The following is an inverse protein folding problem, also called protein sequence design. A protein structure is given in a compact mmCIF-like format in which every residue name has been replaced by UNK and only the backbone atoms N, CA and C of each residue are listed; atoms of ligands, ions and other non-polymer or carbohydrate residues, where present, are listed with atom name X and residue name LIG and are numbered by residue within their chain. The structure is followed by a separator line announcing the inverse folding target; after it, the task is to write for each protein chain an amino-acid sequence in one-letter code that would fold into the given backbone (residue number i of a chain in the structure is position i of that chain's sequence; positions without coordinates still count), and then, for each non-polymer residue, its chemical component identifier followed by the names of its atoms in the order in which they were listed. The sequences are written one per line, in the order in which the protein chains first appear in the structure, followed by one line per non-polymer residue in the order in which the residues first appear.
data_IF_262596967848
#
_entry.id   IF_262596967848
#
_cell.length_a   1.000
_cell.length_b   1.000
_cell.length_c   1.000
_cell.angle_alpha   90.00
_cell.angle_beta   90.00
_cell.angle_gamma   90.00
#
_symmetry.space_group_name_H-M   'P 1'
#
loop_
_entity.id
_entity.type
_entity.pdbx_description
1 polymer ?
#
# COMPACT_ATOMS: atom_id res chain seq x y z
N UNK A 1 -9.25 -17.58 -3.82
CA UNK A 1 -9.96 -17.96 -4.96
C UNK A 1 -9.85 -16.88 -5.91
N UNK A 2 -9.93 -17.05 -7.19
CA UNK A 2 -9.86 -16.36 -8.52
C UNK A 2 -11.34 -15.62 -8.58
N UNK A 3 -11.70 -14.63 -7.59
CA UNK A 3 -13.07 -13.96 -7.38
C UNK A 3 -13.09 -14.08 -9.07
N UNK A 4 -14.78 -14.73 -8.64
CA UNK A 4 -15.79 -15.04 -10.21
C UNK A 4 -16.38 -12.92 -10.32
N UNK A 5 -16.37 -13.42 -11.69
CA UNK A 5 -16.98 -12.33 -12.23
C UNK A 5 -17.93 -11.49 -11.73
N UNK A 6 -18.37 -11.14 -10.52
CA UNK A 6 -19.76 -10.40 -10.28
C UNK A 6 -19.98 -9.50 -11.80
N UNK A 7 -20.88 -9.28 -11.87
CA UNK A 7 -21.56 -8.75 -12.85
C UNK A 7 -22.81 -7.64 -12.18
N UNK A 8 -21.38 -6.66 -11.08
CA UNK A 8 -21.53 -5.45 -10.86
C UNK A 8 -21.52 -4.81 -11.64
N UNK A 9 -22.77 -3.72 -12.19
CA UNK A 9 -22.49 -2.70 -13.03
C UNK A 9 -22.14 -2.27 -11.91
N UNK A 10 -20.99 -1.57 -11.84
CA UNK A 10 -20.12 -0.73 -11.18
C UNK A 10 -20.90 0.82 -11.67
N UNK A 11 -21.57 1.15 -11.09
CA UNK A 11 -22.56 2.50 -11.06
C UNK A 11 -21.90 3.38 -10.27
N UNK A 12 -21.30 4.96 -10.53
CA UNK A 12 -20.79 5.61 -10.16
C UNK A 12 -21.56 7.18 -10.22
N UNK A 13 -21.94 7.75 -9.23
CA UNK A 13 -22.97 8.61 -9.05
C UNK A 13 -22.04 10.01 -8.72
N UNK A 14 -22.38 11.56 -9.83
CA UNK A 14 -21.97 12.53 -9.34
C UNK A 14 -21.56 12.79 -8.00
N UNK A 15 -22.44 12.73 -7.28
CA UNK A 15 -22.09 12.76 -5.68
C UNK A 15 -20.39 11.89 -5.54
N UNK A 16 -20.52 11.03 -5.80
CA UNK A 16 -19.67 10.15 -5.05
C UNK A 16 -18.06 10.65 -5.91
N UNK A 17 -18.32 11.17 -6.95
CA UNK A 17 -16.77 11.94 -7.78
C UNK A 17 -16.91 13.36 -6.58
N UNK A 18 -18.00 14.01 -6.80
CA UNK A 18 -17.78 15.02 -5.63
C UNK A 18 -17.21 14.52 -4.23
N UNK A 19 -17.51 13.88 -3.68
CA UNK A 19 -17.03 12.81 -2.91
C UNK A 19 -15.33 13.11 -2.62
N UNK A 20 -14.68 12.37 -3.57
CA UNK A 20 -13.32 11.38 -4.42
C UNK A 20 -12.88 13.06 -4.16
N UNK A 21 -13.13 13.83 -4.88
CA UNK A 21 -12.71 15.45 -4.96
C UNK A 21 -12.25 16.16 -3.83
N UNK A 22 -13.31 16.05 -2.61
CA UNK A 22 -13.49 16.65 -1.41
C UNK A 22 -12.32 16.18 -0.67
N UNK A 23 -12.93 14.80 -0.49
CA UNK A 23 -11.77 13.84 0.24
C UNK A 23 -10.34 14.26 -0.01
N UNK A 24 -9.74 13.90 -1.65
CA UNK A 24 -8.73 13.83 -1.74
C UNK A 24 -7.74 15.53 -2.15
N UNK A 25 -8.27 16.21 -2.22
CA UNK A 25 -7.77 17.60 -2.20
C UNK A 25 -7.01 17.77 -1.33
N UNK A 26 -6.08 17.45 -0.25
CA UNK A 26 -5.22 17.38 0.23
C UNK A 26 -3.84 16.35 -0.30
N UNK A 27 -4.12 15.62 -0.86
CA UNK A 27 -3.75 14.34 -0.60
C UNK A 27 -2.57 14.28 -1.15
N UNK A 28 -2.01 15.20 -2.04
CA UNK A 28 -0.34 15.34 -2.42
C UNK A 28 0.87 16.14 -1.19
N UNK A 29 -0.14 16.65 -0.42
CA UNK A 29 0.84 16.94 0.96
C UNK A 29 0.22 15.93 1.73
N UNK A 30 -0.31 15.66 2.16
CA UNK A 30 -0.74 14.51 2.77
C UNK A 30 0.42 13.36 2.77
N UNK A 31 0.66 13.22 1.31
CA UNK A 31 1.43 12.21 0.94
C UNK A 31 2.89 12.45 1.89
N UNK A 32 3.39 13.57 1.31
CA UNK A 32 4.74 13.91 1.41
C UNK A 32 5.08 14.25 3.12
N UNK A 33 4.12 14.53 3.54
CA UNK A 33 4.28 14.25 5.51
C UNK A 33 3.92 13.40 5.85
N UNK A 34 2.98 12.01 5.32
CA UNK A 34 3.61 10.43 5.46
C UNK A 34 4.82 9.91 5.05
N UNK A 35 5.04 10.47 4.08
CA UNK A 35 6.43 9.45 3.48
C UNK A 35 7.54 9.74 4.46
N UNK A 36 7.59 11.54 4.54
CA UNK A 36 8.97 11.90 5.40
C UNK A 36 9.00 11.59 6.80
N UNK A 37 7.03 11.24 7.32
CA UNK A 37 7.35 10.62 8.64
C UNK A 37 7.68 9.56 8.95
N UNK A 38 7.02 8.48 7.80
CA UNK A 38 7.45 7.41 7.78
C UNK A 38 9.19 6.95 7.62
N UNK A 39 9.98 7.82 7.15
CA UNK A 39 10.82 7.28 6.74
C UNK A 39 12.07 8.04 7.95
N UNK A 40 11.26 8.83 8.34
CA UNK A 40 12.20 9.40 10.04
C UNK A 40 12.03 8.02 10.81
N UNK A 41 10.52 7.39 11.36
CA UNK A 41 10.03 6.38 12.02
C UNK A 41 11.29 5.15 11.15
N UNK A 42 11.24 5.06 10.40
CA UNK A 42 12.27 3.88 9.81
C UNK A 42 13.92 4.04 9.93
N UNK A 43 14.16 5.56 10.85
CA UNK A 43 15.42 5.89 10.84
C UNK A 43 16.50 6.10 9.33
N UNK A 44 15.58 6.64 8.40
CA UNK A 44 16.12 6.34 6.86
C UNK A 44 17.13 7.86 6.75
N UNK A 45 18.30 8.25 6.67
CA UNK A 45 18.40 9.21 5.60
C UNK A 45 17.94 9.47 4.25
N UNK A 46 17.80 10.41 3.58
CA UNK A 46 17.78 10.86 1.99
C UNK A 46 19.04 10.25 1.26
N UNK A 47 19.85 10.33 2.60
CA UNK A 47 21.68 9.02 1.67
C UNK A 47 21.41 7.83 0.98
N UNK A 48 20.80 7.26 2.16
CA UNK A 48 20.16 5.86 2.38
C UNK A 48 19.17 5.59 1.25
N UNK A 49 18.08 6.43 1.04
CA UNK A 49 17.58 6.02 -0.04
C UNK A 49 18.18 6.34 -1.16
N UNK A 50 19.14 7.40 -1.41
CA UNK A 50 19.82 7.58 -3.16
C UNK A 50 20.55 6.40 -2.93
N UNK A 51 21.17 6.01 -1.97
CA UNK A 51 21.93 4.94 -2.17
C UNK A 51 21.30 3.48 -2.37
N UNK A 52 19.85 3.13 -1.97
CA UNK A 52 19.40 2.34 -2.44
C UNK A 52 18.55 2.16 -3.61
N UNK A 53 18.87 3.46 -4.84
CA UNK A 53 17.61 3.80 -5.52
C UNK A 53 19.17 4.48 -6.80
N UNK A 54 18.95 4.08 -8.24
CA UNK A 54 18.85 4.83 -9.44
C UNK A 54 17.96 5.58 -10.12
N UNK A 55 18.16 5.75 -11.17
CA UNK A 55 17.39 7.08 -11.49
C UNK A 55 16.54 8.29 -10.86
N UNK A 56 16.55 8.43 -9.36
CA UNK A 56 16.13 9.59 -8.70
C UNK A 56 17.40 9.98 -7.53
N UNK A 57 17.64 11.15 -7.34
CA UNK A 57 18.45 11.82 -6.89
C UNK A 57 17.96 11.97 -5.39
N UNK A 58 18.96 12.64 -3.91
CA UNK A 58 18.13 12.98 -2.63
C UNK A 58 17.53 14.18 -2.86
N UNK A 59 17.86 15.03 -3.38
CA UNK A 59 17.06 15.94 -3.75
C UNK A 59 15.67 16.16 -4.47
N UNK A 60 15.26 15.35 -5.53
CA UNK A 60 14.09 14.87 -5.88
C UNK A 60 12.96 14.20 -4.70
N UNK A 61 13.94 13.04 -4.19
CA UNK A 61 13.12 12.46 -3.38
C UNK A 61 12.82 13.51 -2.02
N UNK A 62 13.91 14.44 -1.28
CA UNK A 62 13.24 15.22 -0.57
C UNK A 62 12.48 16.25 -0.96
N UNK A 63 12.01 16.84 -2.57
CA UNK A 63 10.78 17.45 -2.51
C UNK A 63 9.88 16.98 -2.90
N UNK A 64 9.54 15.43 -3.03
CA UNK A 64 8.64 14.73 -3.04
C UNK A 64 7.93 14.50 -1.54
N UNK A 65 8.60 14.49 -0.33
CA UNK A 65 8.78 14.43 0.86
C UNK A 65 8.20 16.03 1.73
N UNK A 66 8.24 16.73 0.62
CA UNK A 66 8.10 18.07 1.45
C UNK A 66 6.66 18.63 0.97
N UNK A 67 6.23 19.67 1.68
CA UNK A 67 5.10 19.71 1.95
C UNK A 67 4.66 20.69 0.85
N UNK A 68 5.57 21.79 0.41
CA UNK A 68 6.01 22.70 -0.03
C UNK A 68 6.26 22.58 -1.54
N UNK A 69 6.26 21.22 -2.04
CA UNK A 69 6.35 20.74 -2.98
C UNK A 69 5.03 20.45 -3.93
N UNK A 70 4.92 21.92 -4.93
CA UNK A 70 3.25 21.58 -5.52
C UNK A 70 3.12 20.89 -7.04
N UNK A 71 4.29 20.10 -7.17
CA UNK A 71 4.29 19.32 -8.42
C UNK A 71 3.89 18.17 -8.04
N UNK A 72 3.44 17.24 -9.04
CA UNK A 72 2.77 15.32 -8.95
C UNK A 72 4.08 14.91 -8.29
N UNK A 73 3.45 14.18 -6.95
CA UNK A 73 4.11 12.78 -6.58
C UNK A 73 3.49 11.90 -7.17
N UNK A 74 4.79 11.54 -8.45
CA UNK A 74 4.50 10.10 -9.37
C UNK A 74 4.34 8.95 -8.15
N UNK A 75 3.08 8.12 -8.84
CA UNK A 75 2.55 6.88 -7.59
C UNK A 75 3.74 5.94 -8.04
N UNK A 76 4.48 5.72 -8.87
CA UNK A 76 5.27 4.82 -9.37
C UNK A 76 6.50 5.41 -8.24
N UNK A 77 6.67 5.99 -7.81
CA UNK A 77 7.73 6.52 -6.51
C UNK A 77 7.29 6.43 -5.19
N UNK A 78 6.26 7.01 -4.82
CA UNK A 78 5.65 6.18 -3.71
C UNK A 78 6.03 4.79 -3.83
N UNK A 79 4.99 4.25 -4.92
CA UNK A 79 5.01 2.77 -4.90
C UNK A 79 6.78 1.83 -4.44
N UNK A 80 7.50 2.50 -5.39
CA UNK A 80 9.14 2.57 -5.11
C UNK A 80 10.11 2.44 -3.48
N UNK A 81 9.12 3.55 -2.60
CA UNK A 81 9.43 3.44 -1.83
C UNK A 81 9.03 2.84 -0.33
N UNK A 82 7.55 2.26 -1.01
CA UNK A 82 7.09 1.74 -0.18
C UNK A 82 7.95 0.22 0.33
N UNK A 83 8.23 -0.12 -1.02
CA UNK A 83 9.04 -1.55 -1.06
C UNK A 83 10.14 -1.25 -0.93
N UNK A 84 11.09 -0.17 -0.22
CA UNK A 84 12.76 0.02 -0.02
C UNK A 84 12.47 0.13 1.35
N UNK A 85 11.46 1.09 1.85
CA UNK A 85 11.30 0.92 2.90
C UNK A 85 10.99 -0.33 3.52
N UNK A 86 10.29 -1.27 3.33
CA UNK A 86 9.63 -2.45 3.72
C UNK A 86 8.55 -1.83 4.28
N UNK A 87 7.84 -0.83 3.58
CA UNK A 87 6.23 -0.34 4.56
C UNK A 87 5.26 -0.99 3.29
N UNK A 88 3.70 -0.93 4.15
CA UNK A 88 3.00 -0.90 3.32
C UNK A 88 2.44 0.31 2.53
N UNK A 89 1.93 0.09 1.47
CA UNK A 89 1.59 1.68 0.79
C UNK A 89 0.68 2.72 1.96
N UNK A 90 -0.19 1.90 2.23
CA UNK A 90 -1.50 1.88 3.48
C UNK A 90 -0.66 3.02 4.41
N UNK A 91 0.68 2.61 5.07
CA UNK A 91 1.20 3.30 5.82
C UNK A 91 1.40 5.03 5.66
N UNK A 92 1.63 5.43 4.44
CA UNK A 92 1.76 6.38 3.79
C UNK A 92 0.39 7.20 3.82
N UNK A 93 -0.63 6.33 4.32
CA UNK A 93 -2.07 6.94 3.62
C UNK A 93 -2.77 7.70 5.31
N UNK A 94 -1.49 7.59 6.34
CA UNK A 94 -1.39 7.79 7.38
C UNK A 94 -2.15 9.05 7.98
N UNK A 95 -2.05 10.29 7.18
CA UNK A 95 -1.83 11.43 7.11
C UNK A 95 -3.68 12.51 6.61
N UNK A 96 -4.14 11.49 5.71
CA UNK A 96 -4.97 11.78 5.21
C UNK A 96 -6.73 11.20 5.83
N UNK A 97 -6.37 11.21 6.93
CA UNK A 97 -7.61 11.25 7.95
C UNK A 97 -8.18 9.80 7.73
N UNK A 98 -7.70 8.92 7.03
CA UNK A 98 -8.38 8.13 6.31
C UNK A 98 -8.66 7.07 7.55
N UNK A 99 -8.49 7.36 8.97
CA UNK A 99 -8.65 6.35 9.77
C UNK A 99 -9.93 5.48 9.71
N UNK A 100 -11.17 6.32 9.32
CA UNK A 100 -12.63 6.30 9.28
C UNK A 100 -12.86 4.93 8.03
N UNK A 101 -11.87 5.12 6.78
CA UNK A 101 -12.17 4.27 6.00
C UNK A 101 -10.97 3.41 6.09
N UNK A 102 -10.55 3.46 6.87
CA UNK A 102 -9.54 1.73 6.86
C UNK A 102 -9.63 1.75 8.14
N UNK A 103 -10.37 0.73 8.62
CA UNK A 103 -10.99 -0.43 9.30
C UNK A 103 -10.70 -0.47 10.59
N UNK A 104 -11.22 1.00 10.92
CA UNK A 104 -10.99 1.48 12.88
C UNK A 104 -10.05 1.55 13.24
N UNK A 105 -8.87 1.83 12.57
CA UNK A 105 -7.65 1.53 12.95
C UNK A 105 -7.23 3.04 13.84
N UNK A 106 -6.88 2.83 15.29
CA UNK A 106 -6.15 3.35 16.52
C UNK A 106 -4.53 4.17 16.10
N UNK A 107 -3.96 5.16 16.50
CA UNK A 107 -2.82 5.27 16.49
C UNK A 107 -1.80 4.25 16.78
N UNK A 108 -1.83 3.19 17.10
CA UNK A 108 -1.32 2.44 17.66
C UNK A 108 -1.39 1.08 16.82
N UNK A 109 -2.23 0.80 16.70
CA UNK A 109 -2.39 -0.32 14.92
C UNK A 109 -1.80 0.41 13.76
N UNK A 110 -1.76 2.01 13.66
CA UNK A 110 -0.78 2.46 12.85
C UNK A 110 0.74 2.68 13.08
N UNK A 111 1.00 2.38 14.19
CA UNK A 111 2.42 2.19 14.44
C UNK A 111 2.98 0.99 14.17
N UNK A 112 2.43 0.41 14.10
CA UNK A 112 2.59 -1.20 14.64
C UNK A 112 3.03 -1.46 12.45
N UNK A 113 2.17 -0.76 11.72
CA UNK A 113 2.38 -0.95 10.86
C UNK A 113 3.45 -0.58 10.05
N UNK A 114 4.21 0.77 10.68
CA UNK A 114 5.71 0.74 10.08
C UNK A 114 6.14 -0.47 10.38
N UNK A 115 6.52 -1.36 11.35
CA UNK A 115 7.16 -2.08 12.10
C UNK A 115 6.78 -3.64 11.52
N UNK A 116 5.85 -4.11 10.36
CA UNK A 116 5.21 -5.31 10.46
C UNK A 116 6.34 -5.89 8.79
N UNK A 117 6.62 -4.84 8.14
CA UNK A 117 7.28 -5.12 7.04
C UNK A 117 8.54 -5.39 7.13
N UNK A 118 9.39 -5.22 8.53
CA UNK A 118 10.55 -5.78 8.24
C UNK A 118 11.05 -6.90 8.78
N UNK A 119 9.81 -7.19 9.86
CA UNK A 119 9.81 -8.58 10.37
C UNK A 119 9.94 -9.88 9.39
N UNK A 120 11.05 -10.87 8.69
CA UNK A 120 11.16 -12.03 8.57
C UNK A 120 9.39 -12.85 9.08
N UNK A 121 9.10 -13.47 7.83
CA UNK A 121 8.08 -14.37 8.41
C UNK A 121 7.53 -15.21 9.72
N UNK A 122 9.46 -15.82 10.69
CA UNK A 122 9.04 -16.83 11.42
C UNK A 122 9.12 -15.83 12.44
N UNK A 123 9.17 -14.20 12.24
CA UNK A 123 9.51 -13.08 13.86
C UNK A 123 7.69 -12.99 13.43
N UNK A 124 7.27 -12.23 12.26
CA UNK A 124 5.99 -12.16 12.32
C UNK A 124 5.08 -13.23 12.82
N UNK A 125 5.00 -14.09 12.28
CA UNK A 125 4.06 -15.56 13.28
C UNK A 125 4.29 -15.50 14.38
N UNK A 126 5.44 -15.63 15.36
CA UNK A 126 6.03 -15.64 16.95
C UNK A 126 5.36 -14.05 17.45
N UNK A 127 5.54 -13.40 16.65
CA UNK A 127 5.09 -12.16 17.40
C UNK A 127 3.15 -12.05 17.16
N UNK A 128 2.59 -13.05 16.50
CA UNK A 128 1.20 -12.66 15.90
C UNK A 128 0.87 -14.10 17.11
N UNK A 129 1.36 -14.94 17.51
CA UNK A 129 1.20 -15.91 18.15
C UNK A 129 1.67 -15.21 20.12
N UNK A 130 2.19 -14.43 20.14
CA UNK A 130 2.62 -14.06 21.24
C UNK A 130 1.24 -12.90 21.91
N UNK A 131 0.94 -12.30 21.07
CA UNK A 131 -0.06 -11.00 20.80
C UNK A 131 -1.59 -12.23 20.63
N UNK A 132 -1.86 -13.29 19.89
CA UNK A 132 -2.89 -14.23 20.39
C UNK A 132 -3.06 -14.81 22.12
N UNK A 133 -1.91 -14.90 22.81
CA UNK A 133 -1.80 -15.33 24.00
C UNK A 133 -2.32 -13.97 24.63
N UNK A 134 -2.07 -12.77 24.71
CA UNK A 134 -2.82 -11.65 25.44
C UNK A 134 -4.12 -11.25 25.89
N UNK A 135 -4.98 -12.02 24.04
CA UNK A 135 -6.38 -12.18 24.10
C UNK A 135 -7.45 -12.77 25.21
N UNK A 136 -8.58 -12.49 25.40
CA UNK A 136 -9.21 -13.35 26.10
C UNK A 136 -9.47 -14.76 24.94
N UNK A 137 -10.22 -15.70 25.67
CA UNK A 137 -10.24 -16.88 24.98
C UNK A 137 -11.49 -16.55 23.46
N UNK A 138 -12.54 -15.64 23.87
CA UNK A 138 -13.31 -15.77 22.61
C UNK A 138 -12.67 -14.69 21.46
N UNK A 139 -11.90 -13.88 22.05
CA UNK A 139 -10.93 -12.82 21.34
C UNK A 139 -10.21 -13.69 20.77
N UNK A 140 -9.19 -14.80 21.15
CA UNK A 140 -8.38 -15.78 20.39
C UNK A 140 -9.50 -16.50 19.45
N UNK A 141 -10.22 -17.51 19.30
CA UNK A 141 -11.21 -18.24 18.76
C UNK A 141 -11.44 -17.05 17.60
N UNK A 142 -12.07 -15.95 17.69
CA UNK A 142 -12.34 -14.77 17.12
C UNK A 142 -11.32 -14.96 15.75
N UNK A 143 -10.17 -14.43 16.37
CA UNK A 143 -9.07 -13.89 16.09
C UNK A 143 -8.23 -15.39 14.83
N UNK A 144 -8.27 -16.56 15.41
CA UNK A 144 -7.89 -17.89 14.57
C UNK A 144 -9.10 -17.82 13.70
N UNK A 145 -9.97 -17.67 13.75
CA UNK A 145 -11.00 -18.40 12.34
C UNK A 145 -10.87 -16.91 11.55
N UNK A 146 -10.35 -16.15 11.86
CA UNK A 146 -10.33 -14.88 10.69
C UNK A 146 -8.84 -15.10 9.77
N UNK A 147 -8.02 -15.71 10.08
CA UNK A 147 -6.40 -16.13 10.14
C UNK A 147 -6.65 -16.85 9.10
N UNK A 148 -6.99 -17.68 9.67
CA UNK A 148 -7.21 -19.12 8.81
C UNK A 148 -8.23 -18.42 7.46
N UNK A 149 -9.25 -18.11 7.53
CA UNK A 149 -9.86 -17.36 6.42
C UNK A 149 -8.75 -16.05 5.50
N UNK A 150 -8.32 -15.48 6.06
CA UNK A 150 -7.85 -14.48 5.39
C UNK A 150 -6.10 -15.19 4.55
N UNK A 151 -5.47 -16.20 5.46
CA UNK A 151 -4.86 -17.16 4.61
C UNK A 151 -5.13 -18.04 3.76
N UNK A 152 -6.05 -18.36 3.74
CA UNK A 152 -6.60 -18.65 2.08
C UNK A 152 -6.80 -18.24 1.11
N UNK A 153 -6.76 -16.73 1.19
CA UNK A 153 -7.12 -16.07 0.22
C UNK A 153 -5.29 -15.99 -0.21
N UNK A 154 -4.72 -16.13 -0.35
CA UNK A 154 -2.89 -16.16 -0.31
C UNK A 154 -2.37 -17.00 -1.34
N UNK A 155 -1.98 -16.98 -2.06
CA UNK A 155 -1.32 -17.95 -3.04
C UNK A 155 0.13 -19.09 -1.94
N UNK A 156 -0.22 -19.93 -1.16
CA UNK A 156 0.93 -20.72 -0.30
C UNK A 156 2.27 -20.73 -1.09
N UNK A 157 2.72 -20.55 -2.52
CA UNK A 157 3.34 -20.65 -3.00
C UNK A 157 4.58 -19.30 -3.02
N UNK A 158 4.01 -17.89 -2.19
CA UNK A 158 4.66 -16.79 -2.23
C UNK A 158 5.53 -16.76 -0.82
N UNK A 159 6.69 -16.88 -0.84
CA UNK A 159 7.72 -17.08 0.33
C UNK A 159 8.06 -15.38 0.64
N UNK A 160 7.49 -14.90 1.31
CA UNK A 160 7.90 -13.19 2.00
C UNK A 160 9.31 -13.17 1.76
N UNK A 161 10.01 -13.71 2.47
CA UNK A 161 11.17 -13.58 3.18
C UNK A 161 12.01 -13.34 1.73
N UNK A 162 11.72 -13.47 0.42
CA UNK A 162 12.35 -13.45 -1.18
C UNK A 162 12.01 -12.42 -1.70
N UNK A 163 10.85 -12.03 -1.09
CA UNK A 163 10.34 -10.60 -2.04
C UNK A 163 10.43 -9.45 -1.33
N UNK A 164 12.10 -9.08 -1.07
CA UNK A 164 12.24 -7.97 -0.18
C UNK A 164 13.09 -7.06 -1.31
N UNK A 165 13.15 -6.01 -1.45
CA UNK A 165 13.36 -4.78 -2.50
C UNK A 165 14.77 -5.19 -3.16
N UNK A 166 15.55 -5.11 -4.33
CA UNK A 166 16.61 -5.34 -4.66
C UNK A 166 17.67 -4.53 -3.85
N UNK A 167 18.75 -4.62 -3.77
CA UNK A 167 20.11 -3.63 -3.01
C UNK A 167 19.82 -2.31 -3.65
N UNK A 168 19.24 -2.19 -4.73
CA UNK A 168 19.47 -1.14 -5.90
C UNK A 168 18.15 -1.64 -6.52
N UNK A 169 17.26 -0.82 -6.72
CA UNK A 169 16.51 -0.20 -7.27
C UNK A 169 16.04 0.94 -8.33
N UNK A 170 16.67 0.35 -9.69
CA UNK A 170 16.19 1.38 -10.86
C UNK A 170 14.58 2.09 -10.59
N UNK A 171 14.61 3.33 -10.44
CA UNK A 171 12.93 4.13 -10.22
C UNK A 171 12.71 4.07 -11.93
N UNK A 172 13.78 3.93 -12.97
CA UNK A 172 12.74 4.14 -14.75
C UNK A 172 12.41 2.85 -14.65
N UNK A 173 13.32 1.96 -14.42
CA UNK A 173 12.88 0.84 -15.36
C UNK A 173 11.80 0.30 -14.16
N UNK A 174 11.78 0.23 -12.99
CA UNK A 174 10.15 0.06 -12.23
C UNK A 174 8.79 1.04 -12.65
N UNK A 175 9.71 2.48 -12.85
CA UNK A 175 8.06 3.03 -13.71
C UNK A 175 7.76 2.35 -14.76
N UNK A 176 8.77 2.00 -15.79
CA UNK A 176 8.09 1.49 -16.84
C UNK A 176 7.65 0.10 -16.89
N UNK A 177 8.06 -0.77 -15.96
CA UNK A 177 7.35 -2.11 -15.63
C UNK A 177 5.77 -2.23 -14.73
N UNK A 178 5.96 -0.78 -14.12
CA UNK A 178 4.86 -0.78 -12.92
C UNK A 178 3.72 0.24 -14.19
N UNK A 179 4.14 0.93 -14.79
CA UNK A 179 2.98 1.59 -15.66
C UNK A 179 2.42 0.55 -16.99
N UNK A 180 3.70 -0.14 -17.38
CA UNK A 180 3.09 -1.26 -18.66
C UNK A 180 1.52 -2.19 -17.79
N UNK A 181 2.14 -2.31 -16.25
CA UNK A 181 0.90 -3.37 -15.53
C UNK A 181 0.00 -2.80 -15.50
N UNK A 182 -0.03 -1.46 -14.78
CA UNK A 182 -0.92 -0.18 -14.71
C UNK A 182 -2.46 -0.49 -16.10
N UNK A 183 -1.60 0.18 -17.13
CA UNK A 183 -1.89 -0.05 -18.21
C UNK A 183 -2.66 -1.19 -18.75
N UNK A 184 -2.06 -2.60 -18.51
CA UNK A 184 -2.61 -3.82 -19.22
C UNK A 184 -3.97 -4.11 -18.37
N UNK A 185 -4.25 -3.42 -17.22
CA UNK A 185 -4.71 -4.00 -15.62
C UNK A 185 -5.89 -2.88 -15.69
N UNK A 186 -5.67 -1.64 -15.63
CA UNK A 186 -6.86 -0.83 -15.60
C UNK A 186 -7.78 -1.35 -17.20
N UNK A 187 -7.14 -1.09 -18.52
CA UNK A 187 -7.97 -1.79 -19.26
C UNK A 187 -8.64 -2.90 -19.57
N UNK A 188 -8.40 -3.81 -18.77
CA UNK A 188 -8.84 -5.46 -18.36
C UNK A 188 -10.16 -4.91 -17.47
N UNK A 189 -9.94 -4.42 -16.34
CA UNK A 189 -10.65 -3.75 -15.65
C UNK A 189 -11.81 -3.03 -16.40
N UNK A 190 -11.87 -2.29 -16.80
CA UNK A 190 -12.31 -1.09 -17.65
C UNK A 190 -13.14 -1.70 -18.73
N UNK A 191 -13.07 -2.84 -19.18
CA UNK A 191 -14.11 -3.56 -20.41
C UNK A 191 -14.15 -4.66 -19.96
N UNK A 192 -13.97 -5.43 -18.37
CA UNK A 192 -14.83 -6.51 -17.89
C UNK A 192 -16.29 -6.06 -17.22
N UNK A 193 -16.11 -4.54 -16.81
CA UNK A 193 -16.97 -3.76 -16.06
C UNK A 193 -17.80 -2.85 -16.90
N UNK A 194 -17.43 -3.24 -18.29
CA UNK A 194 -18.29 -1.91 -19.48
C UNK A 194 -18.20 -0.80 -18.60
N UNK A 195 -17.12 -0.13 -17.82
CA UNK A 195 -16.94 1.26 -17.88
C UNK A 195 -16.82 2.14 -19.26
N UNK A 196 -17.45 3.18 -18.99
CA UNK A 196 -17.26 3.81 -20.18
C UNK A 196 -15.59 5.12 -20.02
N UNK A 197 -15.07 4.99 -20.57
CA UNK A 197 -14.07 6.08 -21.16
C UNK A 197 -14.03 7.70 -19.73
N UNK A 198 -15.21 8.18 -20.54
CA UNK A 198 -15.36 9.42 -19.90
C UNK A 198 -15.84 9.52 -18.18
N UNK A 199 -16.45 8.08 -17.64
CA UNK A 199 -16.91 7.83 -16.28
C UNK A 199 -15.52 7.11 -15.49
N UNK A 200 -14.61 6.53 -16.22
CA UNK A 200 -13.48 6.28 -15.29
C UNK A 200 -12.39 7.21 -15.15
N UNK A 201 -11.97 8.08 -16.65
CA UNK A 201 -11.24 9.49 -16.50
C UNK A 201 -11.99 10.04 -15.43
N UNK A 202 -13.05 10.55 -15.53
CA UNK A 202 -13.50 11.50 -14.10
C UNK A 202 -13.19 11.10 -12.68
N UNK A 203 -13.84 9.30 -12.63
CA UNK A 203 -13.59 8.87 -11.02
C UNK A 203 -12.02 8.89 -10.62
N UNK A 204 -11.28 8.52 -12.04
CA UNK A 204 -9.38 8.85 -11.61
C UNK A 204 -9.00 10.27 -11.25
N UNK A 205 -10.12 11.56 -11.78
CA UNK A 205 -9.63 12.72 -11.94
C UNK A 205 -8.64 13.02 -13.03
N UNK A 206 -8.94 12.38 -14.24
CA UNK A 206 -8.25 12.58 -15.48
C UNK A 206 -8.95 13.33 -16.78
N UNK A 207 -8.68 13.97 -17.18
CA UNK A 207 -9.01 14.06 -18.90
C UNK A 207 -8.62 12.69 -19.55
N UNK A 208 -9.87 12.63 -20.35
CA UNK A 208 -10.11 11.63 -21.37
C UNK A 208 -8.70 10.85 -21.86
N UNK A 209 -8.06 12.11 -22.47
CA UNK A 209 -6.68 11.92 -22.97
C UNK A 209 -5.68 11.67 -22.00
N UNK A 210 -5.98 12.13 -21.30
CA UNK A 210 -4.66 11.38 -20.07
C UNK A 210 -4.96 10.04 -19.61
N UNK A 211 -6.84 9.71 -19.48
CA UNK A 211 -7.07 8.41 -19.28
C UNK A 211 -6.25 7.20 -20.39
N UNK A 212 -6.59 7.63 -21.31
CA UNK A 212 -6.22 6.80 -22.93
C UNK A 212 -4.60 6.88 -22.96
N UNK A 213 -4.18 7.68 -22.85
CA UNK A 213 -2.50 7.51 -21.97
C UNK A 213 -1.70 6.68 -20.76
N UNK A 214 -3.03 6.31 -20.15
CA UNK A 214 -2.86 5.73 -18.98
C UNK A 214 -3.08 3.89 -19.48
N UNK A 215 -4.13 3.60 -20.13
CA UNK A 215 -4.17 2.60 -21.26
C UNK A 215 -3.12 2.02 -22.43
N UNK A 216 -1.88 3.19 -22.60
CA UNK A 216 -1.50 3.35 -23.64
C UNK A 216 0.11 2.03 -22.80
N UNK A 217 0.02 0.78 -22.96
CA UNK A 217 1.77 -0.15 -22.55
C UNK A 217 2.67 0.83 -23.19
N UNK A 218 2.72 1.31 -24.15
CA UNK A 218 4.04 2.12 -25.24
C UNK A 218 4.38 3.59 -24.45
N UNK A 219 3.32 3.80 -23.38
CA UNK A 219 3.77 5.27 -22.78
C UNK A 219 3.66 5.08 -21.26
N UNK A 220 5.04 5.34 -20.97
CA UNK A 220 5.06 5.43 -19.42
C UNK A 220 4.86 7.64 -19.27
N UNK A 221 3.99 7.75 -18.32
CA UNK A 221 3.68 8.90 -17.59
C UNK A 221 3.66 8.97 -16.34
N UNK A 222 4.03 10.39 -15.36
CA UNK A 222 3.96 10.31 -14.78
C UNK A 222 2.43 10.88 -14.38
N UNK A 223 2.11 9.85 -13.16
CA UNK A 223 0.79 10.25 -12.75
C UNK A 223 0.45 10.19 -10.88
N UNK A 224 -0.21 11.13 -10.73
CA UNK A 224 -0.27 11.52 -9.10
C UNK A 224 -1.01 10.56 -8.45
N UNK A 225 -0.32 9.91 -7.17
CA UNK A 225 -0.74 9.04 -6.35
C UNK A 225 -2.11 9.09 -5.93
N UNK A 226 -2.77 10.20 -6.07
CA UNK A 226 -4.05 10.29 -6.05
C UNK A 226 -5.35 8.90 -6.49
N UNK A 227 -4.76 8.68 -8.06
CA UNK A 227 -5.19 7.98 -8.89
C UNK A 227 -5.40 6.69 -7.72
N UNK A 228 -4.49 5.57 -7.67
CA UNK A 228 -4.54 4.56 -6.62
C UNK A 228 -5.40 4.56 -5.57
N UNK A 229 -5.93 5.92 -4.94
CA UNK A 229 -7.11 5.88 -4.92
C UNK A 229 -8.57 5.77 -4.90
N UNK A 230 -8.63 7.05 -5.69
CA UNK A 230 -9.27 7.27 -6.69
C UNK A 230 -10.34 6.14 -7.00
N UNK A 231 -9.72 5.35 -7.78
CA UNK A 231 -9.71 3.91 -8.10
C UNK A 231 -9.98 3.11 -7.41
N UNK A 232 -9.74 2.84 -5.81
CA UNK A 232 -10.08 2.04 -4.94
C UNK A 232 -11.90 2.50 -4.06
N UNK A 233 -11.67 4.06 -3.93
CA UNK A 233 -12.69 4.86 -3.12
C UNK A 233 -13.69 4.74 -4.40
N UNK A 234 -13.50 5.04 -5.64
CA UNK A 234 -14.52 5.61 -6.65
C UNK A 234 -15.33 3.88 -6.74
N UNK A 235 -14.73 2.77 -7.23
CA UNK A 235 -14.97 1.42 -7.69
C UNK A 235 -15.56 0.79 -6.58
N UNK A 236 -15.33 1.18 -4.95
CA UNK A 236 -15.49 0.76 -3.91
C UNK A 236 -14.93 -1.05 -3.48
N UNK A 237 -13.38 -1.05 -4.40
CA UNK A 237 -12.74 -2.44 -4.35
C UNK A 237 -12.18 -2.41 -2.98
N UNK A 238 -12.03 -4.15 -2.77
CA UNK A 238 -11.42 -4.62 -1.94
C UNK A 238 -10.06 -4.32 -1.24
N UNK A 239 -9.81 -4.16 -2.75
CA UNK A 239 -8.14 -4.01 -2.69
C UNK A 239 -8.06 -3.39 -4.21
N UNK A 240 -6.43 -2.78 -4.19
CA UNK A 240 -6.11 -2.53 -5.62
C UNK A 240 -4.73 -3.30 -5.84
N UNK A 241 -4.18 -3.92 -4.99
CA UNK A 241 -3.30 -5.03 -5.78
C UNK A 241 -3.39 -5.58 -6.66
N UNK A 242 -4.24 -5.84 -7.30
CA UNK A 242 -4.16 -6.43 -8.87
C UNK A 242 -3.67 -5.26 -9.83
N UNK A 243 -3.69 -4.37 -10.22
CA UNK A 243 -3.22 -3.09 -10.39
C UNK A 243 -1.59 -3.69 -11.37
N UNK A 244 -0.71 -3.99 -10.27
CA UNK A 244 0.30 -4.33 -10.13
C UNK A 244 0.81 -5.93 -10.65
N UNK A 245 -0.53 -6.77 -11.11
CA UNK A 245 -0.16 -8.38 -11.04
C UNK A 245 0.29 -8.38 -12.68
N UNK A 246 0.59 -7.72 -13.44
CA UNK A 246 1.10 -7.74 -14.93
C UNK A 246 2.49 -7.22 -15.15
N UNK A 247 3.24 -6.81 -13.72
CA UNK A 247 4.97 -6.71 -13.57
C UNK A 247 5.70 -7.87 -13.73
N UNK A 248 6.30 -7.78 -15.24
CA UNK A 248 7.44 -8.54 -15.45
C UNK A 248 9.01 -8.65 -15.04
N UNK A 249 9.45 -7.09 -14.62
CA UNK A 249 10.77 -7.05 -14.26
C UNK A 249 11.17 -7.08 -12.61
N UNK A 250 9.64 -6.65 -12.13
CA UNK A 250 9.40 -6.74 -10.43
C UNK A 250 8.26 -7.40 -10.35
N UNK A 251 8.43 -8.55 -9.95
CA UNK A 251 7.08 -9.25 -10.08
C UNK A 251 6.90 -9.62 -7.94
N UNK A 252 7.68 -9.28 -7.43
CA UNK A 252 8.26 -9.83 -6.23
C UNK A 252 7.40 -8.37 -5.60
N UNK A 253 7.57 -7.34 -6.07
CA UNK A 253 6.77 -6.31 -5.62
C UNK A 253 4.92 -6.51 -5.63
N UNK A 254 4.42 -6.78 -6.57
CA UNK A 254 3.33 -7.34 -6.93
C UNK A 254 2.96 -8.11 -5.47
N UNK A 255 3.80 -9.69 -5.68
CA UNK A 255 3.37 -10.48 -4.47
C UNK A 255 3.84 -9.79 -2.58
N UNK A 256 5.06 -8.78 -3.13
CA UNK A 256 4.90 -8.42 -1.19
C UNK A 256 3.56 -7.57 -0.86
N UNK A 257 2.78 -6.67 -2.02
CA UNK A 257 2.12 -6.28 -1.60
C UNK A 257 0.75 -6.91 -1.51
N UNK A 258 0.86 -8.15 -1.69
CA UNK A 258 -0.34 -9.58 -1.67
C UNK A 258 -0.16 -9.68 0.19
N UNK A 259 1.51 -9.73 0.26
CA UNK A 259 1.37 -10.38 1.85
C UNK A 259 1.44 -9.03 2.57
N UNK A 260 2.00 -8.01 2.46
CA UNK A 260 2.11 -6.98 2.95
C UNK A 260 0.70 -6.66 3.20
N UNK A 261 -0.76 -6.77 2.87
CA UNK A 261 -1.99 -6.57 2.57
C UNK A 261 -2.61 -7.44 3.57
N UNK A 262 -2.15 -8.49 3.90
CA UNK A 262 -2.59 -9.93 4.53
C UNK A 262 -1.49 -9.56 5.84
N UNK A 263 -0.47 -9.10 6.15
CA UNK A 263 -0.09 -8.73 7.40
C UNK A 263 -0.99 -7.85 8.02
N UNK A 264 -0.74 -6.43 7.49
CA UNK A 264 -1.85 -5.25 7.73
C UNK A 264 -3.01 -5.79 8.21
N UNK A 265 -3.79 -6.61 7.50
CA UNK A 265 -4.90 -6.85 8.44
C UNK A 265 -4.65 -7.90 9.51
N UNK A 266 -4.05 -9.32 9.60
CA UNK A 266 -3.47 -9.96 10.67
C UNK A 266 -3.47 -8.74 12.00
N UNK A 267 -2.72 -8.00 11.56
CA UNK A 267 -1.89 -7.22 12.96
C UNK A 267 -3.01 -6.19 13.12
N UNK A 268 -3.92 -5.58 12.25
CA UNK A 268 -5.38 -4.61 12.92
C UNK A 268 -6.03 -5.29 13.63
N UNK A 269 -6.42 -6.61 13.13
CA UNK A 269 -7.69 -7.54 14.13
C UNK A 269 -6.89 -7.98 15.21
N UNK A 270 -5.63 -8.20 14.97
CA UNK A 270 -4.71 -9.12 16.50
C UNK A 270 -5.32 -7.78 17.58
N UNK A 271 -4.71 -6.83 17.07
CA UNK A 271 -5.04 -5.56 17.93
C UNK A 271 -6.33 -5.40 18.86
N UNK A 272 -7.30 -5.31 17.49
CA UNK A 272 -8.65 -5.32 18.18
C UNK A 272 -8.86 -5.52 19.11
N UNK A 273 -8.31 -7.01 19.55
CA UNK A 273 -9.10 -7.95 20.61
C UNK A 273 -8.20 -7.54 21.59
N UNK A 274 -7.43 -6.54 22.03
CA UNK A 274 -6.55 -6.51 23.54
C UNK A 274 -7.47 -5.23 23.50
N UNK A 275 -7.04 -5.01 25.10
CA UNK A 275 -7.26 -4.10 25.80
C UNK A 275 -6.76 -3.09 25.83
N UNK A 276 -6.64 -1.55 26.04
CA UNK A 276 -5.79 -0.62 26.22
C UNK A 276 -4.44 -0.91 26.92
N UNK A 277 -4.02 -1.42 28.00
CA UNK A 277 -2.53 -2.08 28.09
C UNK A 277 -2.04 -3.26 27.35
N UNK A 278 -2.11 -4.00 27.56
CA UNK A 278 -2.17 -4.50 26.30
C UNK A 278 -1.49 -4.45 25.12
N UNK A 279 -2.56 -3.65 24.08
CA UNK A 279 -2.45 -3.33 22.93
C UNK A 279 -1.30 -2.26 22.77
N UNK A 280 -0.76 -1.35 24.41
CA UNK A 280 0.59 -0.37 24.28
C UNK A 280 1.87 -1.63 24.34
N UNK A 281 1.67 -2.20 25.08
CA UNK A 281 2.32 -3.81 25.18
C UNK A 281 3.00 -4.53 23.61
N UNK A 282 1.92 -4.46 23.24
CA UNK A 282 2.03 -5.39 22.30
C UNK A 282 2.95 -4.40 20.50
N UNK A 283 1.99 -3.41 21.44
CA UNK A 283 3.08 -1.89 19.97
C UNK A 283 4.36 -1.73 19.98
N UNK A 284 4.79 -1.65 21.88
CA UNK A 284 6.22 -1.92 22.22
C UNK A 284 7.23 -2.78 22.05
N UNK A 285 6.55 -3.83 22.28
CA UNK A 285 7.48 -4.98 21.40
C UNK A 285 7.69 -5.27 20.08
N UNK A 286 6.91 -4.60 19.41
CA UNK A 286 6.79 -4.75 17.90
C UNK A 286 7.67 -3.87 17.48
N UNK A 287 7.52 -2.41 17.90
CA UNK A 287 7.96 -1.61 18.10
C UNK A 287 9.78 -1.90 18.14
N UNK A 288 10.04 -2.70 19.21
CA UNK A 288 11.63 -3.10 19.54
C UNK A 288 12.25 -3.85 18.59
N UNK A 289 11.02 -5.13 18.36
CA UNK A 289 11.47 -6.39 17.14
C UNK A 289 12.09 -5.76 15.75
N UNK A 290 11.26 -4.72 15.40
CA UNK A 290 11.15 -3.86 14.14
C UNK A 290 12.92 -3.34 13.97
N UNK A 291 12.87 -2.78 15.34
CA UNK A 291 14.13 -2.35 15.41
C UNK A 291 15.34 -2.99 15.15
N UNK A 292 15.78 -4.19 15.69
CA UNK A 292 16.46 -5.12 15.66
C UNK A 292 16.37 -5.86 13.97
N UNK A 293 15.37 -5.95 13.55
CA UNK A 293 15.55 -5.76 11.75
C UNK A 293 15.70 -4.80 10.84
N UNK A 294 15.48 -3.66 11.48
CA UNK A 294 16.06 -2.41 10.75
C UNK A 294 17.25 -2.43 10.34
N UNK A 295 18.19 -3.03 10.88
CA UNK A 295 19.96 -3.21 10.57
C UNK A 295 19.93 -4.36 9.33
N UNK A 296 19.31 -5.24 9.69
CA UNK A 296 19.77 -6.70 9.15
C UNK A 296 19.68 -7.38 8.14
N UNK A 297 17.91 -6.64 7.71
CA UNK A 297 17.31 -6.54 5.75
C UNK A 297 17.90 -5.32 5.09
N UNK A 298 19.49 -5.19 5.47
CA UNK A 298 20.31 -4.07 4.39
C UNK A 298 21.13 -5.16 3.94
#
# INVERSE_FOLDING_TARGET
MLNRADQVKISVSEQKIETLDSLLKTIDTDMAVSMSFVRRAQGMSFRDLEQRTTGINASTLKRYMQQSYHSIRPIHVVAAMSWVMMVPMTSFYFALKMREHYRGMDEKAIEALYCIGRLPSEQFELYLDLVSNMMSEEGRAHFQTFRAEIESQVDPAIVYNELLPPPVLDINAFAIDYYRSVAITVKRFRTEHQIPIDVIARVLGLSEYQYQQLEDVNKVRDFSVAIGFRVKLGFELNSHVNFTSEMRMFPQFHQLRQIQHLRDALIVEALRHLNGECKVRAVEILTTLSKIYIKNVI
#
